data_IF_709060287373
#
_entry.id   IF_709060287373
#
_cell.length_a   1.000
_cell.length_b   1.000
_cell.length_c   1.000
_cell.angle_alpha   90.00
_cell.angle_beta   90.00
_cell.angle_gamma   90.00
#
_symmetry.space_group_name_H-M   'P 1'
#
loop_
_entity.id
_entity.type
_entity.pdbx_description
1 polymer ?
#
# COMPACT_ATOMS: atom_id res chain seq x y z
N UNK A 1 -18.31 -29.05 18.85
CA UNK A 1 -17.65 -27.68 18.04
C UNK A 1 -16.44 -28.58 17.27
N UNK A 2 -15.96 -28.03 15.73
CA UNK A 2 -15.09 -28.54 15.45
C UNK A 2 -13.74 -28.24 15.59
N UNK A 3 -12.35 -28.86 15.35
CA UNK A 3 -11.67 -28.14 15.99
C UNK A 3 -11.32 -27.30 15.07
N UNK A 4 -11.85 -26.79 13.60
CA UNK A 4 -11.78 -25.66 12.45
C UNK A 4 -11.98 -24.80 13.37
N UNK A 5 -13.18 -24.69 14.47
CA UNK A 5 -13.47 -23.74 15.18
C UNK A 5 -12.12 -22.67 15.96
N UNK A 6 -11.43 -23.78 16.40
CA UNK A 6 -10.35 -23.22 17.50
C UNK A 6 -9.34 -22.39 16.90
N UNK A 7 -9.14 -22.53 15.39
CA UNK A 7 -8.42 -21.66 14.95
C UNK A 7 -8.61 -20.29 14.40
N UNK A 8 -9.36 -20.23 14.66
CA UNK A 8 -10.30 -18.84 14.35
C UNK A 8 -9.88 -17.44 15.20
N UNK A 9 -8.37 -18.03 16.43
CA UNK A 9 -7.33 -16.76 16.67
C UNK A 9 -6.70 -16.55 15.36
N UNK A 10 -7.05 -16.24 14.54
CA UNK A 10 -5.41 -16.22 13.30
C UNK A 10 -4.71 -14.52 13.96
N UNK A 11 -3.16 -14.63 14.02
CA UNK A 11 -2.68 -13.59 14.33
C UNK A 11 -2.86 -12.65 13.51
N UNK A 12 -3.29 -11.14 13.65
CA UNK A 12 -3.60 -10.30 13.02
C UNK A 12 -2.39 -9.82 12.15
N UNK A 13 -1.87 -10.42 10.80
CA UNK A 13 -0.97 -10.13 9.79
C UNK A 13 -0.95 -9.02 9.37
N UNK A 14 -0.63 -8.12 9.33
CA UNK A 14 -0.15 -6.12 8.79
C UNK A 14 1.38 -6.39 7.93
N UNK A 15 1.07 -6.49 6.77
CA UNK A 15 2.38 -5.99 5.47
C UNK A 15 2.37 -4.39 5.42
N UNK A 16 3.88 -3.86 5.88
CA UNK A 16 4.39 -2.87 5.77
C UNK A 16 5.52 -2.61 4.08
N UNK A 17 4.73 -2.03 3.65
CA UNK A 17 5.62 -2.05 1.91
C UNK A 17 5.52 -0.35 1.31
N UNK A 18 6.71 -0.63 0.81
CA UNK A 18 6.71 0.62 -0.50
C UNK A 18 5.88 0.79 -1.55
N UNK A 19 4.80 -0.19 -1.74
CA UNK A 19 4.59 -0.63 -3.32
C UNK A 19 5.05 -1.03 -4.32
N UNK A 20 6.00 -0.47 -3.79
CA UNK A 20 7.44 -0.91 -5.80
C UNK A 20 7.37 -2.60 -5.66
N UNK A 21 6.50 -3.14 -6.76
CA UNK A 21 6.17 -4.46 -7.19
C UNK A 21 5.88 -4.98 -8.56
N UNK A 22 6.57 -5.19 -9.15
CA UNK A 22 6.65 -5.62 -10.48
C UNK A 22 5.07 -6.35 -11.37
N UNK A 23 4.61 -6.81 -9.94
CA UNK A 23 2.85 -7.52 -10.59
C UNK A 23 2.05 -7.55 -9.40
N UNK A 24 1.10 -6.15 -9.08
CA UNK A 24 0.81 -5.95 -7.86
C UNK A 24 -0.45 -6.89 -7.73
N UNK A 25 -1.30 -6.88 -8.53
CA UNK A 25 -2.07 -7.66 -8.68
C UNK A 25 -2.52 -9.35 -8.58
N UNK A 26 -1.21 -9.39 -9.37
CA UNK A 26 -0.50 -11.38 -8.32
C UNK A 26 -0.09 -11.12 -6.96
N UNK A 27 0.75 -10.48 -6.31
CA UNK A 27 1.39 -10.34 -5.06
C UNK A 27 -0.23 -10.34 -4.10
N UNK A 28 -0.59 -9.34 -4.27
CA UNK A 28 -2.21 -8.62 -3.95
C UNK A 28 -3.33 -10.10 -3.84
N UNK A 29 -2.86 -10.79 -4.75
CA UNK A 29 -4.10 -11.87 -4.55
C UNK A 29 -3.68 -13.07 -3.88
N UNK A 30 -2.27 -13.49 -4.04
CA UNK A 30 -1.39 -14.52 -3.07
C UNK A 30 -1.58 -14.36 -1.69
N UNK A 31 -1.94 -12.52 -1.21
CA UNK A 31 -1.37 -12.43 0.20
C UNK A 31 -3.00 -12.20 0.81
N UNK A 32 -4.11 -12.22 -0.41
CA UNK A 32 -5.37 -11.93 0.35
C UNK A 32 -5.94 -13.27 0.98
N UNK A 33 -6.77 -13.14 2.06
CA UNK A 33 -6.66 -14.08 3.38
C UNK A 33 -6.08 -14.53 4.17
N UNK A 34 -4.46 -14.45 3.89
CA UNK A 34 -3.58 -14.13 4.90
C UNK A 34 -3.07 -12.96 5.46
N UNK A 35 -3.32 -11.86 4.97
CA UNK A 35 -2.85 -10.71 5.84
C UNK A 35 -4.55 -9.98 5.68
N UNK A 36 -4.56 -9.43 6.76
CA UNK A 36 -5.84 -8.52 6.91
C UNK A 36 -5.59 -6.84 6.78
N UNK A 37 -4.20 -6.40 6.55
CA UNK A 37 -4.14 -4.96 6.81
C UNK A 37 -2.76 -5.21 5.97
N UNK A 38 -2.84 -3.53 4.86
CA UNK A 38 -1.74 -3.02 4.25
C UNK A 38 -1.21 -1.88 4.81
N UNK A 39 -0.34 -1.43 4.80
CA UNK A 39 -0.06 -0.21 4.96
C UNK A 39 1.30 0.38 4.06
N UNK A 40 1.09 1.24 3.16
CA UNK A 40 1.75 1.76 1.84
C UNK A 40 2.41 2.68 2.47
N UNK A 41 3.64 3.04 2.00
CA UNK A 41 4.21 4.30 2.05
C UNK A 41 3.91 5.13 0.69
N UNK A 42 3.13 6.29 0.98
CA UNK A 42 2.46 7.35 -0.18
C UNK A 42 3.63 8.66 0.56
N UNK A 43 4.35 8.63 0.19
CA UNK A 43 5.40 9.74 0.83
C UNK A 43 5.28 11.52 0.45
N UNK A 44 4.43 11.53 -1.23
CA UNK A 44 4.11 12.56 -1.72
C UNK A 44 3.09 12.50 -3.12
N UNK A 45 2.32 13.51 -2.88
CA UNK A 45 1.05 13.78 -4.07
C UNK A 45 1.91 13.80 -5.70
N UNK A 46 3.42 14.43 -5.55
CA UNK A 46 3.94 14.49 -6.80
C UNK A 46 5.01 13.42 -7.20
N UNK A 47 4.91 13.28 -8.56
CA UNK A 47 5.63 12.49 -9.12
C UNK A 47 7.31 12.61 -8.99
N UNK A 48 7.45 14.01 -9.62
CA UNK A 48 8.91 14.02 -9.60
C UNK A 48 9.46 14.25 -8.41
N UNK A 49 8.80 14.84 -7.20
CA UNK A 49 9.09 14.45 -6.13
C UNK A 49 9.38 13.51 -5.03
N UNK A 50 8.69 12.25 -5.59
CA UNK A 50 8.91 11.09 -5.45
C UNK A 50 10.12 10.33 -5.89
N UNK A 51 10.27 10.99 -7.15
CA UNK A 51 11.91 10.20 -7.59
C UNK A 51 13.05 10.65 -7.01
N UNK A 52 12.99 11.55 -6.60
CA UNK A 52 14.08 12.29 -5.59
C UNK A 52 14.31 11.94 -4.43
N UNK A 53 12.76 11.93 -3.47
CA UNK A 53 12.35 11.02 -2.41
C UNK A 53 12.79 9.62 -2.41
N UNK A 54 12.23 9.11 -2.68
CA UNK A 54 12.69 7.53 -3.20
C UNK A 54 13.81 6.62 -3.78
N UNK A 55 13.77 7.83 -4.72
CA UNK A 55 15.32 7.16 -5.68
C UNK A 55 15.14 5.32 -5.97
N UNK A 56 13.91 5.05 -6.70
CA UNK A 56 13.73 3.57 -7.40
C UNK A 56 14.83 3.04 -7.58
N UNK A 57 15.23 1.86 -7.30
CA UNK A 57 16.65 1.03 -7.98
C UNK A 57 16.30 0.62 -9.24
N UNK A 58 15.10 0.17 -9.35
CA UNK A 58 14.31 -0.21 -10.30
C UNK A 58 13.82 0.45 -11.75
N UNK A 59 14.18 0.67 -13.11
CA UNK A 59 13.75 2.00 -13.91
C UNK A 59 12.56 1.69 -14.05
N UNK A 60 11.53 0.86 -13.86
CA UNK A 60 10.18 1.06 -14.32
C UNK A 60 9.20 1.13 -13.02
N UNK A 61 9.89 1.33 -11.93
CA UNK A 61 9.27 1.63 -10.63
C UNK A 61 9.14 2.90 -10.38
N UNK A 62 7.96 3.55 -9.94
CA UNK A 62 7.63 4.99 -10.15
C UNK A 62 6.33 5.35 -9.21
N UNK A 63 6.16 6.80 -9.03
CA UNK A 63 5.04 7.02 -8.31
C UNK A 63 3.97 6.07 -8.39
N UNK A 64 3.74 6.10 -9.96
CA UNK A 64 2.78 5.24 -10.36
C UNK A 64 2.36 3.86 -10.12
N UNK A 65 3.46 3.49 -9.57
CA UNK A 65 3.82 1.58 -9.60
C UNK A 65 2.96 1.76 -8.17
N UNK A 66 3.25 2.77 -7.42
CA UNK A 66 3.19 2.85 -6.02
C UNK A 66 1.20 3.33 -6.02
N UNK A 67 0.63 4.01 -6.90
CA UNK A 67 -0.70 4.28 -6.69
C UNK A 67 -1.71 3.17 -7.40
N UNK A 68 -0.85 2.22 -8.11
CA UNK A 68 -1.12 1.59 -8.82
C UNK A 68 -1.53 0.19 -7.66
N UNK A 69 -0.86 -0.28 -7.08
CA UNK A 69 -0.67 -1.26 -6.36
C UNK A 69 -1.71 -0.94 -4.98
N UNK A 70 -1.84 0.47 -4.27
CA UNK A 70 -3.28 0.80 -3.60
C UNK A 70 -4.44 0.70 -3.94
N UNK A 71 -4.45 1.25 -5.68
CA UNK A 71 -5.75 1.02 -5.90
C UNK A 71 -6.36 -0.65 -6.24
N UNK A 72 -5.23 -1.17 -6.49
CA UNK A 72 -5.46 -2.86 -6.91
C UNK A 72 -5.51 -3.66 -5.31
N UNK A 73 -4.99 -2.86 -4.27
CA UNK A 73 -5.24 -3.47 -2.79
C UNK A 73 -6.51 -2.49 -2.29
N UNK A 74 -7.07 -1.51 -2.70
CA UNK A 74 -8.79 -1.38 -2.04
C UNK A 74 -9.61 -2.22 -2.80
N UNK A 75 -9.22 -2.18 -4.38
CA UNK A 75 -10.62 -2.67 -4.85
C UNK A 75 -10.59 -4.65 -4.92
N UNK A 76 -9.40 -5.21 -4.19
CA UNK A 76 -9.76 -6.25 -3.30
C UNK A 76 -10.69 -6.64 -2.68
N UNK A 77 -10.92 -5.62 -2.06
CA UNK A 77 -12.73 -5.57 -0.78
C UNK A 77 -12.25 -6.74 0.45
N UNK A 78 -10.33 -7.72 0.41
CA UNK A 78 -11.04 -8.12 2.02
C UNK A 78 -9.18 -7.62 2.70
N UNK A 79 -8.76 -6.46 2.42
CA UNK A 79 -7.60 -5.54 2.98
C UNK A 79 -7.97 -4.32 3.73
N UNK A 80 -7.81 -3.74 4.79
CA UNK A 80 -7.62 -2.67 5.38
C UNK A 80 -6.66 -1.97 4.79
N UNK A 81 -6.67 -1.11 3.88
CA UNK A 81 -5.66 -0.54 3.56
C UNK A 81 -5.24 0.73 3.62
N UNK A 82 -3.89 1.37 4.19
CA UNK A 82 -3.55 2.37 5.21
C UNK A 82 -2.77 3.21 4.23
N UNK A 83 -2.18 4.16 3.97
CA UNK A 83 -1.30 4.81 3.71
C UNK A 83 -0.42 5.47 4.74
N UNK A 84 1.64 5.38 4.58
CA UNK A 84 2.02 6.56 5.19
C UNK A 84 2.94 7.15 4.89
N UNK A 85 2.64 8.79 5.19
CA UNK A 85 2.87 9.74 4.52
C UNK A 85 4.59 9.95 5.37
N UNK A 86 5.18 10.86 4.90
CA UNK A 86 6.54 11.51 5.24
C UNK A 86 6.22 12.55 6.05
N UNK A 87 6.73 13.29 7.20
CA UNK A 87 6.85 14.26 7.25
C UNK A 87 8.32 15.21 7.24
N UNK A 88 8.42 15.70 6.31
CA UNK A 88 9.22 16.45 5.16
C UNK A 88 8.80 18.13 5.14
N UNK A 89 9.62 18.70 5.37
CA UNK A 89 9.13 20.56 5.25
C UNK A 89 9.00 20.97 4.32
N UNK A 90 9.48 20.14 2.52
CA UNK A 90 8.97 20.33 1.41
C UNK A 90 8.05 19.39 0.71
N UNK A 91 7.28 18.79 1.52
CA UNK A 91 6.20 17.73 1.14
C UNK A 91 5.35 18.10 1.44
N UNK A 92 4.06 18.91 0.68
CA UNK A 92 2.70 19.21 1.28
C UNK A 92 1.98 17.72 1.78
N UNK A 93 1.89 17.26 2.64
CA UNK A 93 0.65 16.26 3.20
C UNK A 93 -0.67 16.96 3.02
N UNK A 94 -1.18 17.93 2.42
CA UNK A 94 -2.91 17.61 1.90
C UNK A 94 -3.01 17.38 0.91
N UNK A 95 -1.97 17.86 0.14
CA UNK A 95 -1.88 16.96 -1.05
C UNK A 95 -1.72 15.30 -1.36
N UNK A 96 -1.08 15.13 -0.17
CA UNK A 96 -0.40 13.38 -0.10
C UNK A 96 -1.98 12.78 0.22
N UNK A 97 -2.77 13.26 1.50
CA UNK A 97 -4.02 12.90 2.07
C UNK A 97 -5.04 12.78 1.09
N UNK A 98 -5.34 13.98 0.27
CA UNK A 98 -6.13 14.21 -0.85
C UNK A 98 -5.86 13.00 -1.91
N UNK A 99 -4.23 12.74 -2.24
CA UNK A 99 -4.58 11.61 -3.19
C UNK A 99 -4.64 10.24 -2.62
N UNK A 100 -4.22 10.07 -1.41
CA UNK A 100 -4.77 9.09 -0.76
C UNK A 100 -6.13 8.37 -0.51
N UNK A 101 -7.25 9.79 -0.54
CA UNK A 101 -8.77 9.28 -0.37
C UNK A 101 -8.91 9.07 -2.25
N UNK A 102 -8.35 9.91 -2.93
CA UNK A 102 -8.68 9.73 -4.04
C UNK A 102 -8.46 7.76 -5.11
N UNK A 103 -7.12 7.78 -4.15
CA UNK A 103 -6.86 6.47 -4.51
C UNK A 103 -7.75 4.61 -3.52
N UNK A 104 -8.88 5.70 -2.65
CA UNK A 104 -9.74 4.68 -1.89
C UNK A 104 -9.52 4.36 -0.43
N UNK A 105 -8.39 4.97 0.02
CA UNK A 105 -7.89 4.55 1.05
C UNK A 105 -8.49 5.45 1.95
#
# INVERSE_FOLDING_TARGET
QSIADTYSNTLPIRLLTNGLVDSPSTMLKQINGCVQSVSVLLLTADADQYQECVQPICPHHNHGTVCQFIQQAVSLGGLTVEVTGVDRPDVDKAQAETLAHSLGV
#
